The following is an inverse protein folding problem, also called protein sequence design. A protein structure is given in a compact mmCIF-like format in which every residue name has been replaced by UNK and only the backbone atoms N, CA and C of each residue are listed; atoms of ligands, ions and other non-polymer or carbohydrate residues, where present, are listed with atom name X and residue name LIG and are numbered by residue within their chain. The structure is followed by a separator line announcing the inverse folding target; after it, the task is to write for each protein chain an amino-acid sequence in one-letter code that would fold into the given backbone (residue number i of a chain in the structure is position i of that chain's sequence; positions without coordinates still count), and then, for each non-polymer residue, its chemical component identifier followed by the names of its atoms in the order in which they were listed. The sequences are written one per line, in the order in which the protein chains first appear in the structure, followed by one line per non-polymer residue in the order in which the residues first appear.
data_IF_660861319252
#
_entry.id   IF_660861319252
#
_cell.length_a   1.000
_cell.length_b   1.000
_cell.length_c   1.000
_cell.angle_alpha   90.00
_cell.angle_beta   90.00
_cell.angle_gamma   90.00
#
_symmetry.space_group_name_H-M   'P 1'
#
loop_
_entity.id
_entity.type
_entity.pdbx_description
1 polymer ?
#
# COMPACT_ATOMS: atom_id res chain seq x y z
N UNK A 1 -21.33 -9.57 5.28
CA UNK A 1 -20.26 -10.16 6.45
C UNK A 1 -20.54 -8.92 6.99
N UNK A 2 -20.65 -8.35 8.26
CA UNK A 2 -20.04 -7.49 9.13
C UNK A 2 -18.13 -7.14 9.49
N UNK A 3 -18.16 -6.63 9.40
CA UNK A 3 -16.05 -5.98 9.55
C UNK A 3 -16.17 -6.03 11.07
N UNK A 4 -15.43 -6.78 11.90
CA UNK A 4 -15.29 -7.03 12.94
C UNK A 4 -14.40 -6.10 13.35
N UNK A 5 -14.46 -5.10 14.57
CA UNK A 5 -13.67 -3.87 14.72
C UNK A 5 -13.15 -4.27 15.97
N UNK A 6 -12.06 -4.35 16.17
CA UNK A 6 -11.40 -4.75 17.72
C UNK A 6 -10.07 -3.49 17.51
N UNK A 7 -9.70 -3.08 19.23
CA UNK A 7 -8.98 -2.12 19.90
C UNK A 7 -8.76 -2.95 21.02
N UNK A 8 -6.68 -2.78 20.68
CA UNK A 8 -5.80 -3.57 21.58
C UNK A 8 -6.59 -5.61 21.79
N UNK A 9 -7.35 -6.00 21.03
CA UNK A 9 -8.16 -7.45 20.71
C UNK A 9 -9.36 -7.32 21.89
N UNK A 10 -10.05 -6.10 22.19
CA UNK A 10 -11.34 -5.95 22.71
C UNK A 10 -12.59 -5.30 21.68
N UNK A 11 -13.81 -6.01 21.94
CA UNK A 11 -14.62 -4.99 20.79
C UNK A 11 -14.07 -3.45 21.24
N UNK A 12 -14.13 -2.94 20.03
CA UNK A 12 -14.19 -1.32 19.71
C UNK A 12 -14.92 -0.96 20.79
N UNK A 13 -14.52 0.28 21.43
CA UNK A 13 -15.49 1.32 22.44
C UNK A 13 -15.68 2.12 21.62
N UNK A 14 -16.83 2.82 21.78
CA UNK A 14 -18.00 4.09 21.11
C UNK A 14 -16.86 5.21 21.43
N UNK A 15 -15.80 5.43 22.35
CA UNK A 15 -15.55 6.67 22.35
C UNK A 15 -14.23 6.66 21.49
N UNK A 16 -13.03 5.47 21.55
CA UNK A 16 -12.32 5.27 20.62
C UNK A 16 -12.89 5.35 19.33
N UNK A 17 -13.70 4.58 18.74
CA UNK A 17 -13.94 5.36 17.60
C UNK A 17 -14.80 6.77 17.21
N UNK A 18 -15.10 7.38 18.34
CA UNK A 18 -15.39 8.82 18.21
C UNK A 18 -13.74 9.88 17.88
N UNK A 19 -12.95 9.22 18.61
CA UNK A 19 -11.62 10.17 18.10
C UNK A 19 -11.16 9.39 16.77
N UNK A 20 -11.61 7.92 16.20
CA UNK A 20 -10.97 7.84 14.56
C UNK A 20 -11.89 9.07 13.90
N UNK A 21 -12.54 8.94 14.59
CA UNK A 21 -13.54 9.99 12.95
C UNK A 21 -13.46 11.24 13.33
N UNK A 22 -12.72 12.25 14.80
CA UNK A 22 -12.43 13.20 14.60
C UNK A 22 -11.13 13.74 13.92
N UNK A 23 -10.09 12.94 15.03
CA UNK A 23 -8.64 13.21 14.67
C UNK A 23 -8.14 12.00 13.44
N UNK A 24 -7.59 12.83 12.63
CA UNK A 24 -7.26 11.40 11.46
C UNK A 24 -5.68 11.19 11.60
N UNK A 25 -5.02 10.66 12.84
CA UNK A 25 -3.59 10.86 12.88
C UNK A 25 -3.19 9.31 12.89
N UNK A 26 -2.69 9.00 12.59
CA UNK A 26 -1.91 7.61 12.98
C UNK A 26 -1.65 7.09 11.35
N UNK A 27 -1.50 5.94 11.84
CA UNK A 27 -0.74 5.08 10.46
C UNK A 27 -1.39 3.56 10.29
N UNK A 28 -1.20 2.80 8.77
CA UNK A 28 -2.10 1.07 9.15
C UNK A 28 -1.43 0.39 8.19
N UNK A 29 -1.33 -0.59 8.43
CA UNK A 29 -1.00 -1.78 7.17
C UNK A 29 -2.16 -2.42 6.71
N UNK A 30 -2.41 -2.86 5.20
CA UNK A 30 -3.44 -3.51 5.28
C UNK A 30 -2.76 -4.77 4.28
N UNK A 31 -3.52 -6.28 4.38
CA UNK A 31 -3.38 -7.25 3.50
C UNK A 31 -4.01 -8.57 3.78
N UNK A 32 -4.33 -9.49 2.89
CA UNK A 32 -4.90 -10.10 2.73
C UNK A 32 -4.12 -11.74 3.61
N UNK A 33 -5.48 -11.97 4.22
CA UNK A 33 -4.55 -13.25 5.37
C UNK A 33 -5.21 -14.58 4.86
N UNK A 34 -4.92 -16.01 4.73
CA UNK A 34 -5.09 -16.75 3.97
C UNK A 34 -4.96 -17.88 5.62
N UNK A 35 -5.80 -18.92 5.76
CA UNK A 35 -5.42 -20.16 6.17
C UNK A 35 -4.00 -19.74 7.33
N UNK A 36 -3.82 -18.52 8.14
CA UNK A 36 -3.73 -18.07 9.43
C UNK A 36 -2.23 -17.45 8.55
N UNK A 37 -2.20 -17.28 7.59
CA UNK A 37 -0.84 -16.66 6.98
C UNK A 37 -0.78 -15.32 5.90
N UNK A 38 0.16 -14.82 5.90
CA UNK A 38 0.28 -13.46 5.09
C UNK A 38 1.82 -13.17 4.49
N UNK A 39 1.50 -12.64 2.95
CA UNK A 39 2.58 -12.74 2.63
C UNK A 39 2.97 -11.49 3.02
N UNK A 40 4.59 -11.55 2.94
CA UNK A 40 5.46 -10.20 3.36
C UNK A 40 5.06 -9.33 4.49
N UNK A 41 4.20 -10.62 5.76
CA UNK A 41 4.00 -9.99 6.94
C UNK A 41 5.47 -9.31 7.60
N UNK A 42 6.56 -10.14 7.64
CA UNK A 42 7.47 -8.98 8.15
C UNK A 42 8.08 -7.55 7.75
N UNK A 43 7.74 -7.38 6.39
CA UNK A 43 7.63 -5.98 5.80
C UNK A 43 6.36 -5.47 6.08
N UNK A 44 5.29 -5.63 6.56
CA UNK A 44 4.27 -5.22 6.31
C UNK A 44 4.28 -4.58 8.27
N UNK A 45 4.93 -5.60 9.42
CA UNK A 45 5.11 -5.18 10.70
C UNK A 45 6.09 -4.11 10.90
N UNK A 46 7.21 -4.39 10.52
CA UNK A 46 8.36 -3.87 10.09
C UNK A 46 8.23 -2.22 10.19
N UNK A 47 7.23 -2.11 9.03
CA UNK A 47 6.62 -0.77 8.41
C UNK A 47 5.79 -0.15 9.43
N UNK A 48 4.71 -0.55 10.36
CA UNK A 48 3.99 -0.44 11.17
C UNK A 48 5.16 -0.17 12.44
N UNK A 49 5.90 -0.79 12.84
CA UNK A 49 6.47 -0.66 14.42
C UNK A 49 7.58 0.71 13.68
N UNK A 50 8.14 1.06 12.98
CA UNK A 50 8.64 2.40 12.18
C UNK A 50 7.90 3.42 12.46
N UNK A 51 6.29 3.42 11.99
CA UNK A 51 5.39 4.59 11.98
C UNK A 51 5.03 4.52 13.61
N UNK A 52 4.98 3.77 14.62
CA UNK A 52 4.71 3.93 15.68
C UNK A 52 5.52 4.44 16.86
N UNK A 53 6.78 4.17 15.86
CA UNK A 53 7.79 5.10 16.98
C UNK A 53 8.19 6.39 16.11
N UNK A 54 7.73 6.61 14.83
CA UNK A 54 7.59 7.88 14.23
C UNK A 54 6.61 8.99 15.11
N UNK A 55 5.32 8.29 14.93
CA UNK A 55 4.43 9.41 15.24
C UNK A 55 4.16 9.24 16.77
N UNK A 56 4.32 8.65 17.59
CA UNK A 56 3.76 8.39 18.79
C UNK A 56 5.11 7.91 19.98
N UNK A 57 6.49 7.76 19.24
CA UNK A 57 7.88 7.73 20.08
C UNK A 57 7.80 6.65 20.39
N UNK A 58 6.51 5.29 20.89
CA UNK A 58 6.84 4.02 21.07
C UNK A 58 5.75 2.76 20.16
N UNK A 59 6.66 1.51 20.35
CA UNK A 59 5.86 0.89 19.48
C UNK A 59 5.40 0.03 20.22
N UNK A 60 4.25 -1.23 19.90
CA UNK A 60 3.53 -2.01 20.51
C UNK A 60 4.45 -3.25 20.07
N UNK A 61 5.54 -3.31 19.13
CA UNK A 61 6.35 -4.42 19.60
C UNK A 61 5.66 -5.51 18.32
N UNK A 62 6.50 -5.92 17.46
CA UNK A 62 6.05 -7.35 16.83
C UNK A 62 4.83 -8.37 17.05
N UNK A 63 5.94 -8.61 18.51
CA UNK A 63 4.81 -9.91 19.72
C UNK A 63 3.42 -9.52 20.07
N UNK A 64 2.79 -8.21 20.09
CA UNK A 64 1.93 -7.79 20.40
C UNK A 64 1.00 -7.72 19.26
N UNK A 65 1.73 -6.92 17.87
CA UNK A 65 1.17 -7.00 16.47
C UNK A 65 0.09 -8.56 16.40
N UNK A 66 1.28 -9.34 16.65
CA UNK A 66 1.15 -10.69 16.18
C UNK A 66 -0.26 -11.21 17.16
N UNK A 67 0.17 -11.12 18.17
CA UNK A 67 -1.08 -11.47 19.08
C UNK A 67 -2.30 -11.03 19.16
N UNK A 68 -2.45 -9.68 18.58
CA UNK A 68 -3.74 -9.16 17.81
C UNK A 68 -4.30 -9.44 16.54
N UNK A 69 -3.41 -9.64 15.78
CA UNK A 69 -3.80 -10.24 14.60
C UNK A 69 -4.48 -11.60 14.91
N UNK A 70 -3.69 -12.47 15.77
CA UNK A 70 -3.77 -13.76 15.76
C UNK A 70 -5.66 -13.93 16.13
N UNK A 71 -6.28 -13.10 17.63
CA UNK A 71 -7.27 -12.58 17.74
C UNK A 71 -8.49 -12.26 16.45
N UNK A 72 -7.85 -11.16 15.62
CA UNK A 72 -8.77 -10.80 14.78
C UNK A 72 -8.83 -11.89 13.89
N UNK A 73 -8.17 -12.32 13.33
CA UNK A 73 -8.63 -13.53 12.50
C UNK A 73 -8.67 -14.76 12.89
N UNK A 74 -9.22 -14.92 13.92
CA UNK A 74 -9.71 -16.21 14.53
C UNK A 74 -10.72 -16.70 13.85
N UNK A 75 -11.17 -17.88 13.47
CA UNK A 75 -12.00 -18.53 13.48
C UNK A 75 -12.37 -18.37 11.45
N UNK A 76 -11.50 -17.65 11.14
CA UNK A 76 -11.56 -17.18 9.41
C UNK A 76 -10.47 -18.02 8.57
N UNK A 77 -11.15 -18.66 7.61
CA UNK A 77 -10.20 -19.22 6.62
C UNK A 77 -9.09 -18.23 5.83
N UNK A 78 -10.48 -17.15 5.43
CA UNK A 78 -9.87 -15.96 4.49
C UNK A 78 -10.04 -14.50 5.16
N UNK A 79 -9.17 -13.87 4.79
CA UNK A 79 -10.26 -12.13 5.20
C UNK A 79 -8.82 -11.08 5.09
N UNK A 80 -9.29 -10.09 4.86
CA UNK A 80 -8.43 -8.63 4.87
C UNK A 80 -8.42 -8.17 5.67
N UNK A 81 -7.29 -8.04 6.36
CA UNK A 81 -7.12 -8.05 7.87
C UNK A 81 -6.22 -6.26 7.66
N UNK A 82 -6.67 -5.33 8.50
CA UNK A 82 -6.25 -3.75 8.78
C UNK A 82 -5.77 -3.78 9.86
N UNK A 83 -4.65 -3.21 10.14
CA UNK A 83 -4.25 -3.03 11.70
C UNK A 83 -3.90 -1.11 11.55
N UNK A 84 -4.87 -0.39 12.48
CA UNK A 84 -4.53 1.16 12.12
C UNK A 84 -3.88 1.44 13.95
N UNK A 85 -2.64 1.97 14.03
CA UNK A 85 -2.07 2.91 14.99
C UNK A 85 -3.34 4.29 15.49
N UNK A 86 -3.24 4.61 16.54
CA UNK A 86 -3.83 5.74 16.81
C UNK A 86 -3.72 5.89 18.19
N UNK A 87 -4.01 6.96 18.72
CA UNK A 87 -3.49 7.41 20.21
C UNK A 87 -5.13 8.61 20.79
N UNK A 88 -5.43 8.11 21.38
CA UNK A 88 -6.65 9.27 22.39
C UNK A 88 -6.32 10.32 23.22
N UNK A 89 -4.63 10.38 23.66
CA UNK A 89 -4.33 10.96 23.55
C UNK A 89 -3.91 12.41 22.93
N UNK A 90 -3.51 12.06 21.32
CA UNK A 90 -3.23 12.68 20.51
C UNK A 90 -4.38 14.04 19.92
N UNK A 91 -4.51 14.83 20.21
CA UNK A 91 -5.41 16.17 19.42
C UNK A 91 -5.17 17.34 18.96
N UNK A 92 -5.94 17.89 18.47
CA UNK A 92 -4.98 19.50 18.28
C UNK A 92 -4.98 20.01 19.30
N UNK A 93 -5.05 19.97 20.54
CA UNK A 93 -4.78 20.95 21.32
C UNK A 93 -4.09 19.82 22.55
N UNK A 94 -3.42 18.87 22.32
CA UNK A 94 -2.31 17.86 22.69
C UNK A 94 -1.79 17.62 21.76
N UNK A 95 -0.83 17.86 20.86
CA UNK A 95 -0.14 17.54 19.47
C UNK A 95 0.98 16.52 20.50
N UNK A 96 1.55 16.67 21.74
CA UNK A 96 3.01 16.74 22.13
C UNK A 96 2.94 15.00 22.45
N UNK A 97 1.89 14.28 22.92
CA UNK A 97 1.80 13.21 23.36
C UNK A 97 2.96 12.28 22.96
N UNK A 98 3.71 11.48 23.93
CA UNK A 98 4.56 10.52 23.76
C UNK A 98 3.75 9.24 24.16
N UNK A 99 4.22 7.67 23.75
CA UNK A 99 3.74 7.03 24.51
C UNK A 99 2.83 5.87 23.41
N UNK A 100 2.61 4.72 23.84
CA UNK A 100 2.45 3.33 23.42
C UNK A 100 1.07 3.70 22.58
N UNK A 101 0.97 3.57 21.50
CA UNK A 101 -0.35 3.80 20.66
C UNK A 101 -1.64 2.59 20.69
N UNK A 102 -2.49 2.50 21.15
CA UNK A 102 -3.38 1.62 20.51
C UNK A 102 -3.58 1.09 19.26
N UNK A 103 -4.30 -0.29 18.98
CA UNK A 103 -4.00 -0.96 17.75
C UNK A 103 -5.49 -1.19 17.15
N UNK A 104 -5.75 -0.66 16.26
CA UNK A 104 -7.05 -1.29 15.55
C UNK A 104 -7.05 -2.29 14.87
N UNK A 105 -7.77 -3.41 14.98
CA UNK A 105 -7.70 -4.59 13.75
C UNK A 105 -9.31 -4.49 13.06
N UNK A 106 -9.25 -4.52 12.38
CA UNK A 106 -10.56 -4.82 11.40
C UNK A 106 -10.63 -6.13 10.21
N UNK A 107 -10.98 -7.25 10.73
CA UNK A 107 -11.37 -7.79 9.46
C UNK A 107 -12.18 -8.01 8.86
N UNK A 108 -12.37 -8.03 7.18
CA UNK A 108 -13.50 -8.32 6.83
C UNK A 108 -13.17 -8.98 5.48
N UNK A 109 -14.42 -9.34 4.69
CA UNK A 109 -14.12 -10.51 3.35
C UNK A 109 -13.44 -9.92 2.66
N UNK A 110 -11.81 -10.33 1.76
CA UNK A 110 -11.00 -10.13 1.52
C UNK A 110 -11.91 -9.29 0.23
N UNK A 111 -11.25 -8.37 -0.05
CA UNK A 111 -11.93 -7.39 -1.55
C UNK A 111 -11.66 -8.28 -2.63
N UNK A 112 -12.72 -8.22 -3.74
CA UNK A 112 -12.18 -8.78 -5.32
C UNK A 112 -11.49 -7.98 -5.89
N UNK A 113 -10.38 -8.16 -6.90
CA UNK A 113 -9.12 -8.02 -7.42
C UNK A 113 -9.65 -6.87 -8.46
N UNK A 114 -8.84 -6.08 -8.16
CA UNK A 114 -9.49 -4.39 -9.11
C UNK A 114 -9.16 -5.05 -10.48
N UNK A 115 -9.53 -4.31 -11.27
CA UNK A 115 -9.55 -4.28 -12.66
C UNK A 115 -8.63 -5.24 -13.59
N UNK A 116 -8.78 -5.92 -14.13
CA UNK A 116 -8.12 -6.36 -15.59
C UNK A 116 -6.81 -5.64 -15.86
N UNK A 117 -7.07 -4.32 -15.97
CA UNK A 117 -6.30 -3.44 -16.16
C UNK A 117 -6.73 -1.73 -15.89
N UNK A 118 -5.98 -0.84 -15.98
CA UNK A 118 -6.33 0.71 -15.50
C UNK A 118 -5.59 1.48 -16.70
N UNK A 119 -6.00 2.45 -16.58
CA UNK A 119 -5.75 3.53 -17.68
C UNK A 119 -5.39 4.52 -16.64
N UNK A 120 -4.33 5.48 -16.25
CA UNK A 120 -4.18 6.63 -15.35
C UNK A 120 -3.91 7.93 -16.29
N UNK A 121 -3.72 8.77 -15.59
CA UNK A 121 -3.31 10.01 -15.51
C UNK A 121 -2.91 10.59 -15.12
N UNK A 122 -1.76 11.60 -15.31
CA UNK A 122 -0.32 12.00 -14.49
C UNK A 122 -1.49 13.40 -13.67
N UNK A 123 -1.01 13.54 -12.16
CA UNK A 123 -1.14 14.56 -11.86
C UNK A 123 -0.28 15.29 -10.62
N UNK A 124 -0.39 16.40 -10.71
CA UNK A 124 0.62 16.98 -9.81
C UNK A 124 0.75 16.36 -8.41
N UNK A 125 1.07 15.97 -7.55
CA UNK A 125 1.03 15.87 -6.64
C UNK A 125 2.16 15.12 -5.64
N UNK A 126 3.05 16.31 -4.60
CA UNK A 126 3.79 14.95 -3.43
C UNK A 126 3.00 14.71 -2.29
N UNK A 127 3.47 13.49 -2.11
CA UNK A 127 3.12 13.02 -0.71
C UNK A 127 3.01 13.28 0.67
N UNK A 128 2.87 13.98 1.48
CA UNK A 128 3.27 14.55 2.43
C UNK A 128 3.33 13.44 3.72
N UNK A 129 5.00 13.35 4.23
CA UNK A 129 5.67 12.09 5.27
C UNK A 129 5.36 10.86 4.18
N UNK A 130 5.95 10.63 3.13
CA UNK A 130 5.71 9.53 1.80
C UNK A 130 6.03 8.03 2.69
N UNK A 131 7.40 8.19 3.79
CA UNK A 131 7.07 6.98 4.28
C UNK A 131 6.55 6.62 5.18
N UNK A 132 5.74 7.54 5.40
CA UNK A 132 4.43 6.79 6.24
C UNK A 132 3.35 6.53 5.48
N UNK A 133 2.54 5.69 5.93
CA UNK A 133 1.32 5.07 5.91
C UNK A 133 0.02 5.64 6.37
N UNK A 134 -0.15 6.90 6.28
CA UNK A 134 -1.52 7.39 7.31
C UNK A 134 -2.96 7.24 6.69
N UNK A 135 -3.18 7.45 7.98
CA UNK A 135 -5.03 7.49 7.60
C UNK A 135 -5.26 8.55 7.12
N UNK A 136 -4.92 9.74 7.05
CA UNK A 136 -4.81 10.86 6.57
C UNK A 136 -4.76 11.19 4.61
N UNK A 137 -5.76 10.04 4.41
CA UNK A 137 -5.83 9.80 2.70
C UNK A 137 -7.11 10.52 1.63
N UNK A 138 -7.02 11.93 2.21
CA UNK A 138 -8.20 12.55 1.46
C UNK A 138 -7.31 13.03 0.48
N UNK A 139 -6.17 13.22 0.09
CA UNK A 139 -5.31 13.77 -0.95
C UNK A 139 -5.26 12.62 -1.91
N UNK A 140 -5.16 11.20 -1.53
CA UNK A 140 -5.27 10.40 -2.71
C UNK A 140 -6.66 9.84 -3.05
N UNK A 141 -7.79 9.98 -2.56
CA UNK A 141 -8.85 9.96 -2.63
C UNK A 141 -9.60 11.50 -3.73
N UNK A 142 -9.18 12.47 -3.57
CA UNK A 142 -9.77 14.10 -4.26
C UNK A 142 -8.93 13.06 -5.71
N UNK A 143 -7.39 12.80 -5.65
CA UNK A 143 -6.52 12.80 -6.95
C UNK A 143 -7.37 11.80 -7.60
N UNK A 144 -7.78 10.30 -7.19
CA UNK A 144 -8.37 9.12 -7.86
C UNK A 144 -9.85 9.88 -7.89
N UNK A 145 -10.76 10.65 -7.45
CA UNK A 145 -11.68 11.31 -7.86
C UNK A 145 -11.43 12.02 -9.02
N UNK A 146 -10.34 12.84 -9.39
CA UNK A 146 -10.43 14.08 -10.46
C UNK A 146 -9.57 13.20 -11.72
N UNK A 147 -8.94 11.84 -11.55
CA UNK A 147 -8.44 11.28 -12.47
C UNK A 147 -10.40 10.51 -13.48
N UNK A 148 -11.04 9.96 -12.26
CA UNK A 148 -12.37 9.77 -12.93
C UNK A 148 -13.00 10.56 -13.70
N UNK A 149 -13.01 11.60 -12.93
CA UNK A 149 -13.65 12.70 -14.00
C UNK A 149 -12.88 13.13 -15.19
N UNK A 150 -11.85 12.63 -15.36
CA UNK A 150 -11.07 13.02 -16.73
C UNK A 150 -11.32 11.43 -17.54
N UNK A 151 -12.11 10.45 -16.87
CA UNK A 151 -12.04 9.52 -17.76
C UNK A 151 -11.13 8.33 -17.84
N UNK A 152 -10.11 8.67 -16.89
CA UNK A 152 -9.31 7.22 -16.22
C UNK A 152 -10.10 6.50 -15.17
N UNK A 153 -9.21 6.02 -15.04
CA UNK A 153 -9.32 5.07 -13.90
C UNK A 153 -8.72 4.93 -12.37
N UNK A 154 -7.50 5.54 -12.72
CA UNK A 154 -6.49 6.23 -11.40
C UNK A 154 -5.66 7.24 -11.83
N UNK A 155 -4.89 8.21 -10.32
CA UNK A 155 -3.64 8.81 -11.40
C UNK A 155 -2.37 8.59 -11.11
N UNK A 156 -1.60 8.77 -11.93
CA UNK A 156 -0.28 8.66 -11.44
C UNK A 156 0.65 10.15 -11.19
N UNK A 157 1.08 9.85 -9.85
CA UNK A 157 1.99 10.99 -9.31
C UNK A 157 3.23 11.57 -9.95
N UNK A 158 3.07 12.68 -10.27
CA UNK A 158 4.54 13.55 -10.55
C UNK A 158 4.53 14.78 -9.58
N UNK A 159 5.63 15.30 -9.40
CA UNK A 159 6.42 16.52 -8.84
C UNK A 159 6.22 17.57 -9.80
N UNK A 160 6.50 18.53 -9.45
CA UNK A 160 6.20 19.92 -10.05
C UNK A 160 7.36 19.57 -11.32
N UNK A 161 8.16 19.01 -11.25
CA UNK A 161 9.71 18.98 -12.78
C UNK A 161 9.24 17.79 -13.54
N UNK A 162 7.86 16.91 -13.10
CA UNK A 162 7.19 16.02 -13.67
C UNK A 162 8.04 14.54 -13.35
N UNK A 163 8.60 14.24 -12.22
CA UNK A 163 9.42 13.12 -12.02
C UNK A 163 8.00 12.19 -11.36
N UNK A 164 7.87 11.17 -11.92
CA UNK A 164 7.25 10.03 -11.11
C UNK A 164 7.57 9.30 -9.96
N UNK A 165 6.44 9.28 -9.47
CA UNK A 165 6.46 9.04 -7.91
C UNK A 165 5.95 7.22 -7.53
N UNK A 166 4.34 8.00 -7.60
CA UNK A 166 3.68 6.64 -7.32
C UNK A 166 1.91 6.86 -7.85
N UNK A 167 1.55 5.69 -7.91
CA UNK A 167 -0.25 5.88 -7.87
C UNK A 167 -0.72 6.33 -6.64
N UNK A 168 -2.29 6.56 -6.61
CA UNK A 168 -3.10 6.67 -5.63
C UNK A 168 -2.86 5.87 -4.28
N UNK A 169 -2.90 4.82 -4.46
CA UNK A 169 -3.03 3.40 -3.84
C UNK A 169 -1.73 2.53 -3.99
N UNK A 170 -0.84 2.76 -4.98
CA UNK A 170 -0.32 1.95 -5.67
C UNK A 170 1.18 2.65 -5.83
N UNK A 171 2.38 1.68 -6.04
CA UNK A 171 3.58 1.74 -6.52
C UNK A 171 3.35 1.25 -8.15
N UNK A 172 4.24 1.84 -9.05
CA UNK A 172 4.54 1.85 -10.58
C UNK A 172 5.70 1.17 -10.59
N UNK A 173 5.83 0.24 -11.49
CA UNK A 173 6.92 -0.49 -12.34
C UNK A 173 6.74 0.28 -13.65
N UNK A 174 8.25 0.47 -14.50
CA UNK A 174 8.01 0.86 -15.97
C UNK A 174 8.85 -0.98 -16.27
N UNK A 175 7.86 -1.15 -18.09
CA UNK A 175 9.12 -2.18 -18.52
C UNK A 175 9.12 -1.69 -19.71
N UNK A 176 10.48 -2.44 -20.05
CA UNK A 176 11.39 -2.13 -21.09
C UNK A 176 12.15 -3.81 -21.44
N UNK A 177 12.16 -4.17 -22.83
CA UNK A 177 12.76 -5.60 -23.17
C UNK A 177 12.43 -6.26 -21.73
N UNK A 178 13.08 -7.15 -21.25
CA UNK A 178 13.06 -8.31 -19.78
C UNK A 178 13.05 -7.30 -18.19
N UNK A 179 13.61 -6.06 -18.40
CA UNK A 179 13.59 -5.42 -17.57
C UNK A 179 12.58 -4.87 -16.61
N UNK A 180 12.41 -4.50 -15.18
CA UNK A 180 11.70 -3.41 -14.65
C UNK A 180 12.66 -2.57 -14.30
N UNK A 181 11.88 -0.96 -13.98
CA UNK A 181 12.66 0.74 -13.94
C UNK A 181 11.58 0.76 -12.44
N UNK A 182 11.92 0.93 -11.48
CA UNK A 182 11.00 1.67 -10.51
C UNK A 182 11.69 3.18 -10.35
N UNK A 183 10.92 3.89 -10.43
CA UNK A 183 11.30 5.49 -10.14
C UNK A 183 11.74 5.79 -8.45
N UNK A 184 12.85 6.32 -8.38
CA UNK A 184 13.57 6.88 -7.62
C UNK A 184 12.80 8.56 -6.78
N UNK A 185 11.87 8.21 -6.44
CA UNK A 185 11.02 9.20 -5.95
C UNK A 185 10.80 9.43 -4.34
N UNK A 186 10.52 10.53 -3.66
CA UNK A 186 9.62 10.19 -2.42
C UNK A 186 8.26 9.33 -2.86
N UNK A 187 8.18 8.36 -2.10
CA UNK A 187 7.19 7.33 -2.27
C UNK A 187 7.02 6.11 -1.16
N UNK A 188 5.39 5.90 -1.27
CA UNK A 188 5.76 5.06 0.36
C UNK A 188 6.34 4.10 -0.21
N UNK A 189 7.14 3.19 0.49
CA UNK A 189 7.95 1.92 0.66
C UNK A 189 6.87 0.75 0.30
N UNK A 190 6.19 0.33 -0.99
CA UNK A 190 5.25 -0.52 -0.72
C UNK A 190 5.45 -1.90 -0.42
N UNK A 191 4.89 -2.94 -0.02
CA UNK A 191 5.43 -3.94 0.62
C UNK A 191 5.42 -5.10 -0.49
N UNK A 192 4.35 -5.05 -1.62
CA UNK A 192 4.48 -5.66 -2.75
C UNK A 192 5.31 -5.61 -3.48
N UNK A 193 5.54 -3.89 -3.90
CA UNK A 193 7.15 -3.80 -4.90
C UNK A 193 8.64 -4.54 -4.35
N UNK A 194 8.47 -4.24 -2.67
CA UNK A 194 9.57 -5.37 -2.40
C UNK A 194 9.42 -6.39 -2.52
N UNK A 195 8.52 -7.35 -2.14
CA UNK A 195 8.34 -8.49 -2.47
C UNK A 195 8.37 -9.05 -3.94
N UNK A 196 8.34 -8.41 -4.88
CA UNK A 196 8.28 -8.56 -6.37
C UNK A 196 9.57 -7.94 -6.78
N UNK A 197 10.78 -7.38 -6.34
CA UNK A 197 11.55 -6.77 -6.91
C UNK A 197 12.89 -7.87 -6.12
N UNK A 198 12.91 -8.33 -4.89
CA UNK A 198 12.98 -9.74 -4.28
C UNK A 198 13.19 -10.86 -4.86
N UNK A 199 12.12 -10.85 -5.82
CA UNK A 199 12.04 -11.92 -6.57
C UNK A 199 12.21 -11.91 -8.06
N UNK A 200 12.58 -11.12 -8.37
CA UNK A 200 12.66 -10.72 -9.52
C UNK A 200 13.85 -11.85 -10.50
N UNK A 201 14.96 -11.83 -9.40
CA UNK A 201 15.95 -12.24 -10.22
C UNK A 201 16.05 -13.50 -10.21
N UNK A 202 15.18 -14.30 -9.49
CA UNK A 202 14.45 -16.13 -9.83
C UNK A 202 13.69 -16.32 -10.62
N UNK A 203 12.84 -15.43 -11.18
CA UNK A 203 12.72 -15.44 -12.86
C UNK A 203 13.12 -14.73 -13.80
N UNK A 204 14.21 -14.54 -13.91
CA UNK A 204 15.00 -13.70 -14.86
C UNK A 204 14.87 -12.05 -15.56
N UNK A 205 14.10 -11.46 -14.82
CA UNK A 205 13.55 -10.32 -14.66
C UNK A 205 15.07 -9.47 -14.21
N UNK A 206 15.62 -8.86 -15.02
CA UNK A 206 16.62 -7.48 -14.35
C UNK A 206 16.10 -5.90 -14.16
N UNK A 207 16.54 -5.30 -13.09
CA UNK A 207 15.72 -4.27 -12.76
C UNK A 207 16.87 -3.11 -12.22
N UNK A 208 16.30 -2.24 -11.97
CA UNK A 208 16.91 -1.01 -11.70
C UNK A 208 16.20 0.47 -11.19
N UNK A 209 16.69 0.58 -9.85
CA UNK A 209 15.99 2.39 -9.71
C UNK A 209 16.91 3.73 -10.14
N UNK A 210 15.70 4.12 -10.94
CA UNK A 210 16.47 5.57 -11.42
C UNK A 210 14.95 6.39 -11.22
N UNK A 211 15.20 8.34 -11.53
CA UNK A 211 14.27 9.01 -11.50
C UNK A 211 14.06 8.72 -12.96
N UNK A 212 12.29 8.71 -13.01
CA UNK A 212 11.23 8.50 -14.51
C UNK A 212 10.78 10.00 -14.72
N UNK A 213 10.79 10.31 -15.62
CA UNK A 213 10.07 11.81 -16.27
C UNK A 213 8.76 10.98 -16.88
N UNK A 214 7.87 12.17 -16.46
CA UNK A 214 6.90 11.52 -17.71
C UNK A 214 7.04 12.20 -18.69
N UNK A 215 7.87 12.63 -19.43
CA UNK A 215 7.97 12.80 -20.98
C UNK A 215 8.71 11.35 -21.32
N UNK A 216 9.18 10.90 -20.68
CA UNK A 216 10.17 9.13 -21.44
C UNK A 216 9.25 8.52 -21.11
N UNK A 217 7.60 7.81 -20.87
CA UNK A 217 7.23 7.46 -20.78
C UNK A 217 7.03 6.59 -21.53
N UNK A 218 6.70 7.42 -22.87
CA UNK A 218 6.76 6.58 -24.12
C UNK A 218 7.57 5.98 -24.71
N UNK A 219 9.00 5.77 -23.78
CA UNK A 219 10.12 4.94 -24.96
C UNK A 219 9.61 3.00 -24.00
N UNK A 220 9.20 3.50 -22.56
CA UNK A 220 8.91 2.04 -22.35
C UNK A 220 7.91 1.26 -22.99
N UNK A 221 7.89 -0.18 -22.69
CA UNK A 221 6.91 -1.13 -23.27
C UNK A 221 5.93 -1.16 -22.66
N UNK A 222 5.80 -1.25 -21.87
CA UNK A 222 4.57 -1.00 -20.84
C UNK A 222 4.59 -0.31 -19.28
N UNK A 223 3.35 -0.62 -18.60
CA UNK A 223 4.02 -0.12 -17.04
C UNK A 223 2.70 -1.01 -16.21
N UNK A 224 2.74 -1.64 -14.84
CA UNK A 224 2.40 -1.57 -13.77
C UNK A 224 2.16 -1.14 -12.82
N UNK A 225 1.21 -1.20 -12.32
CA UNK A 225 1.06 -0.93 -10.90
C UNK A 225 0.59 -1.87 -9.49
N UNK A 226 1.26 -1.95 -8.58
CA UNK A 226 1.30 -2.65 -7.93
C UNK A 226 0.93 -2.14 -6.34
N UNK A 227 0.06 -3.42 -5.42
CA UNK A 227 -0.03 -2.66 -3.94
C UNK A 227 -0.59 -4.28 -3.65
N UNK A 228 -1.10 -4.45 -2.23
CA UNK A 228 -0.94 -5.39 -1.46
C UNK A 228 -2.64 -6.18 -1.63
N UNK A 229 -3.38 -6.04 -2.51
CA UNK A 229 -4.69 -6.08 -3.06
C UNK A 229 -4.83 -6.91 -4.18
N UNK A 230 -3.56 -5.99 -5.00
CA UNK A 230 -3.11 -6.47 -6.73
C UNK A 230 -2.32 -6.77 -6.64
N UNK A 231 -1.14 -7.78 -6.66
CA UNK A 231 0.16 -7.52 -6.72
C UNK A 231 0.63 -7.19 -8.08
N UNK A 232 0.14 -7.43 -9.46
CA UNK A 232 0.39 -7.10 -10.58
C UNK A 232 -0.93 -6.17 -11.13
N UNK A 233 -1.23 -5.48 -11.70
CA UNK A 233 -1.89 -4.68 -12.69
C UNK A 233 -1.98 -4.03 -13.90
N UNK A 234 -1.78 -4.86 -15.24
CA UNK A 234 -1.44 -3.87 -16.08
C UNK A 234 -2.01 -2.29 -16.11
N UNK A 235 -1.26 -1.44 -16.64
CA UNK A 235 -1.43 -0.47 -17.38
C UNK A 235 -1.30 -0.25 -18.90
N UNK A 236 -2.40 -0.16 -19.39
CA UNK A 236 -2.86 0.37 -20.53
C UNK A 236 -2.56 1.60 -21.14
N UNK A 237 -2.76 2.49 -20.65
CA UNK A 237 -2.16 3.82 -21.01
C UNK A 237 -1.95 5.04 -19.37
N UNK A 238 -1.21 6.02 -19.97
CA UNK A 238 -1.10 7.18 -19.38
C UNK A 238 -1.36 8.42 -20.07
N UNK A 239 -2.15 8.71 -19.62
CA UNK A 239 -2.42 9.98 -20.57
C UNK A 239 -3.22 9.52 -21.81
N UNK A 240 -2.31 10.42 -22.90
CA UNK A 240 -2.21 9.82 -24.42
C UNK A 240 -1.42 8.53 -25.01
N UNK A 241 -0.30 8.21 -23.39
CA UNK A 241 0.59 7.18 -24.03
C UNK A 241 0.07 5.87 -23.73
N UNK A 242 -0.23 4.70 -25.02
CA UNK A 242 -0.62 3.68 -24.36
C UNK A 242 0.13 2.72 -24.85
N UNK A 243 -0.02 1.66 -24.24
CA UNK A 243 0.67 0.16 -23.77
C UNK A 243 0.41 -1.11 -24.58
N UNK A 244 1.05 -1.34 -25.34
CA UNK A 244 0.47 -2.79 -26.27
C UNK A 244 0.43 -3.84 -25.26
N UNK A 245 0.87 -3.52 -23.56
CA UNK A 245 1.02 -4.80 -22.90
C UNK A 245 1.98 -5.63 -23.11
N UNK A 246 2.29 -6.36 -22.03
CA UNK A 246 3.90 -7.24 -21.80
C UNK A 246 3.07 -8.72 -21.18
N UNK A 247 2.21 -9.48 -21.44
CA UNK A 247 1.56 -10.45 -21.08
C UNK A 247 2.39 -11.53 -20.24
N UNK A 248 3.25 -11.47 -21.22
CA UNK A 248 4.53 -13.01 -20.57
C UNK A 248 5.09 -12.27 -19.56
N UNK A 249 5.65 -10.72 -19.36
CA UNK A 249 6.24 -10.49 -18.58
C UNK A 249 5.86 -10.38 -17.39
N UNK A 250 4.44 -9.40 -16.97
CA UNK A 250 3.36 -9.32 -16.06
C UNK A 250 3.72 -10.83 -15.34
N UNK A 251 3.02 -11.75 -16.22
CA UNK A 251 3.04 -13.45 -15.34
C UNK A 251 4.21 -13.69 -15.02
N UNK A 252 5.64 -13.12 -15.01
CA UNK A 252 6.86 -13.29 -14.43
C UNK A 252 6.74 -12.37 -13.17
N UNK A 253 6.41 -11.20 -13.22
CA UNK A 253 5.93 -10.84 -12.06
C UNK A 253 5.19 -11.00 -11.32
N UNK A 254 4.19 -11.81 -11.29
CA UNK A 254 3.24 -12.74 -10.78
C UNK A 254 4.46 -13.52 -10.01
N UNK A 255 4.71 -14.44 -10.46
CA UNK A 255 5.45 -15.54 -9.86
C UNK A 255 6.73 -14.84 -9.29
N UNK A 256 7.65 -13.70 -9.74
CA UNK A 256 8.53 -13.06 -8.32
C UNK A 256 7.75 -12.78 -7.46
N UNK A 257 6.50 -11.92 -7.33
CA UNK A 257 5.79 -12.01 -5.93
C UNK A 257 5.57 -12.67 -5.10
N UNK A 258 4.84 -14.34 -6.27
CA UNK A 258 4.59 -15.36 -5.46
C UNK A 258 5.82 -16.38 -4.80
N UNK A 259 6.69 -16.08 -5.01
CA UNK A 259 8.55 -16.85 -4.94
C UNK A 259 8.14 -16.73 -3.22
N UNK A 260 8.03 -15.35 -2.64
CA UNK A 260 8.18 -14.95 -1.15
C UNK A 260 6.92 -15.82 -0.71
N UNK A 261 7.35 -16.74 0.28
CA UNK A 261 6.00 -17.74 0.82
C UNK A 261 5.50 -17.22 2.01
N UNK A 262 4.10 -17.08 2.04
CA UNK A 262 3.40 -16.63 3.35
C UNK A 262 3.86 -16.69 4.69
N UNK A 263 3.92 -16.28 5.57
CA UNK A 263 4.62 -16.67 6.86
C UNK A 263 2.84 -16.15 7.81
N UNK A 264 2.98 -17.60 8.70
CA UNK A 264 2.34 -17.52 9.54
C UNK A 264 2.28 -16.42 10.70
N UNK A 265 0.75 -15.78 11.11
CA UNK A 265 0.55 -14.58 11.97
C UNK A 265 1.05 -15.30 13.55
#
# INVERSE_FOLDING_TARGET
MRSDILIDGLPAAPDDLAHQALVNYGAYTSFRVENGAARGLDLHLARLDRAAVDLFGESPGEAEFRRLMAVAVAGRDACWLRLSLFSPEIGHRAPSYIGRPKVMTVASPPPPPLAASVRVTALTHCRPTPHLKHVATMDLTRARRAAREKGFDDALFIDAEGWVSEGTLWNVGFLRDDAVTWPQAPMLAGVTQALIAQGLDQVGVSQQTRPVRLDEVATFDGAFLCNSATPVCPVTAIDDVAFAGRPALLGRLEAAWASSPPQPI
#
